data_IF_020076302039
#
_entry.id   IF_020076302039
#
_cell.length_a   1.000
_cell.length_b   1.000
_cell.length_c   1.000
_cell.angle_alpha   90.00
_cell.angle_beta   90.00
_cell.angle_gamma   90.00
#
_symmetry.space_group_name_H-M   'P 1'
#
loop_
_entity.id
_entity.type
_entity.pdbx_description
1 polymer ?
#
# COMPACT_ATOMS: atom_id res chain seq x y z
N UNK A 1 8.86 -2.73 4.90
CA UNK A 1 7.38 -2.43 5.34
C UNK A 1 6.53 -3.77 4.39
N UNK A 2 5.67 -4.78 5.40
CA UNK A 2 5.15 -5.68 4.88
C UNK A 2 4.49 -5.58 3.81
N UNK A 3 3.38 -4.59 4.05
CA UNK A 3 2.62 -4.43 2.91
C UNK A 3 3.69 -3.97 1.62
N UNK A 4 4.41 -3.09 1.71
CA UNK A 4 5.02 -3.13 0.07
C UNK A 4 6.30 -4.06 -0.33
N UNK A 5 6.29 -5.07 0.53
CA UNK A 5 7.56 -5.79 0.97
C UNK A 5 6.95 -7.37 0.01
N UNK A 6 5.71 -7.06 0.31
CA UNK A 6 4.49 -8.51 -0.02
C UNK A 6 3.99 -8.19 -2.01
N UNK A 7 3.54 -6.44 -1.99
CA UNK A 7 3.75 -6.13 -3.85
C UNK A 7 5.10 -6.35 -4.14
N UNK A 8 6.09 -6.08 -3.57
CA UNK A 8 7.56 -5.91 -4.50
C UNK A 8 7.71 -7.55 -4.98
N UNK A 9 7.50 -8.55 -3.86
CA UNK A 9 7.96 -9.86 -3.80
C UNK A 9 6.77 -10.55 -4.47
N UNK A 10 5.59 -9.84 -5.23
CA UNK A 10 4.25 -10.33 -5.49
C UNK A 10 3.97 -11.44 -4.87
N UNK A 11 3.75 -11.31 -3.42
CA UNK A 11 3.27 -12.82 -2.40
C UNK A 11 1.43 -11.67 -2.17
N UNK A 12 0.63 -12.29 -3.35
CA UNK A 12 -0.40 -11.06 -3.56
C UNK A 12 -1.31 -11.74 -2.37
N UNK A 13 -1.19 -13.12 -1.95
CA UNK A 13 -2.50 -13.24 -0.21
C UNK A 13 -1.87 -12.52 0.52
N UNK A 14 -0.37 -12.33 1.01
CA UNK A 14 -0.02 -11.52 2.52
C UNK A 14 -0.61 -10.08 2.06
N UNK A 15 -0.08 -9.74 0.60
CA UNK A 15 -0.42 -8.37 0.00
C UNK A 15 -2.09 -7.99 0.49
N UNK A 16 -2.64 -8.55 0.13
CA UNK A 16 -4.13 -8.53 0.20
C UNK A 16 -4.82 -8.36 1.69
N UNK A 17 -3.89 -9.55 2.51
CA UNK A 17 -4.45 -9.95 4.17
C UNK A 17 -3.92 -8.66 5.35
N UNK A 18 -3.34 -7.34 4.00
CA UNK A 18 -2.48 -6.22 4.72
C UNK A 18 -3.69 -4.95 4.72
N UNK A 19 -4.71 -5.24 3.51
CA UNK A 19 -5.68 -4.66 3.58
C UNK A 19 -6.49 -4.61 4.46
N UNK A 20 -7.86 -3.73 4.56
CA UNK A 20 -8.90 -3.77 5.57
C UNK A 20 -9.48 -4.15 4.20
N UNK A 21 -11.03 -5.00 5.20
CA UNK A 21 -12.40 -5.14 4.21
C UNK A 21 -12.57 -4.85 2.83
N UNK A 22 -12.57 -3.56 3.44
CA UNK A 22 -13.03 -2.31 2.30
C UNK A 22 -12.37 -2.04 1.35
N UNK A 23 -11.11 -2.02 1.46
CA UNK A 23 -10.00 -1.91 0.29
C UNK A 23 -9.70 -3.18 -0.10
N UNK A 24 -9.81 -4.44 0.29
CA UNK A 24 -9.76 -5.54 -0.29
C UNK A 24 -10.86 -6.16 -1.19
N UNK A 25 -12.32 -5.72 -0.98
CA UNK A 25 -13.24 -5.87 -1.67
C UNK A 25 -13.25 -4.81 -2.92
N UNK A 26 -12.46 -4.16 -3.31
CA UNK A 26 -12.27 -3.36 -4.75
C UNK A 26 -11.12 -3.95 -5.38
N UNK A 27 -10.21 -5.11 -4.73
CA UNK A 27 -9.31 -6.01 -5.58
C UNK A 27 -9.92 -7.31 -5.92
N UNK A 28 -10.99 -6.83 -7.24
CA UNK A 28 -11.47 -8.18 -8.01
C UNK A 28 -10.42 -8.65 -8.94
N UNK A 29 -11.15 -9.97 -9.45
CA UNK A 29 -10.20 -10.49 -10.74
C UNK A 29 -9.72 -9.79 -11.47
N UNK A 30 -10.29 -8.35 -12.43
CA UNK A 30 -9.77 -7.66 -13.22
C UNK A 30 -8.61 -6.67 -12.83
N UNK A 31 -8.72 -6.34 -11.24
CA UNK A 31 -7.90 -5.52 -10.60
C UNK A 31 -6.92 -5.61 -10.03
N UNK A 32 -6.79 -7.15 -9.88
CA UNK A 32 -5.81 -7.57 -9.48
C UNK A 32 -4.89 -8.32 -10.60
N UNK A 33 -5.38 -8.49 -11.64
CA UNK A 33 -4.68 -8.87 -12.94
C UNK A 33 -3.90 -7.10 -13.56
N UNK A 34 -4.42 -6.15 -13.43
CA UNK A 34 -3.84 -5.01 -13.64
C UNK A 34 -2.87 -4.49 -12.76
N UNK A 35 -3.19 -4.86 -11.18
CA UNK A 35 -2.55 -4.57 -10.62
C UNK A 35 -1.12 -5.38 -10.77
N UNK A 36 -1.19 -6.95 -11.10
CA UNK A 36 0.27 -7.71 -11.18
C UNK A 36 0.63 -6.97 -12.40
N UNK A 37 -0.24 -6.72 -13.59
CA UNK A 37 0.64 -6.40 -14.76
C UNK A 37 1.53 -5.00 -14.15
N UNK A 38 1.48 -4.25 -13.52
CA UNK A 38 1.47 -2.76 -13.16
C UNK A 38 2.67 -3.32 -12.25
N UNK A 39 2.91 -3.72 -11.31
CA UNK A 39 3.91 -4.59 -10.58
C UNK A 39 5.03 -5.12 -11.32
N UNK A 40 4.95 -5.80 -12.20
CA UNK A 40 5.82 -6.05 -13.39
C UNK A 40 6.24 -5.05 -14.39
N UNK A 41 5.63 -4.36 -14.61
CA UNK A 41 6.19 -3.26 -15.28
C UNK A 41 7.28 -1.93 -14.59
N UNK A 42 6.63 -1.76 -13.38
CA UNK A 42 7.30 -1.19 -12.71
C UNK A 42 8.37 -1.59 -11.53
N UNK A 43 9.64 -0.96 -11.97
CA UNK A 43 10.62 -0.96 -10.92
C UNK A 43 10.60 -1.54 -9.67
N UNK A 44 11.12 -1.91 -8.83
CA UNK A 44 10.78 -1.98 -7.40
C UNK A 44 10.84 -0.66 -6.93
N UNK A 45 9.55 -0.60 -6.06
CA UNK A 45 9.44 0.50 -5.32
C UNK A 45 9.85 0.58 -3.55
N UNK A 46 11.04 1.40 -3.72
CA UNK A 46 11.63 1.51 -2.31
C UNK A 46 10.47 2.65 -1.59
N UNK A 47 10.37 2.47 -0.28
CA UNK A 47 9.48 2.81 0.44
C UNK A 47 10.10 3.22 1.73
N UNK A 48 10.07 4.73 2.41
CA UNK A 48 10.90 4.55 3.75
C UNK A 48 9.61 5.46 4.31
N UNK A 49 9.16 5.11 5.72
CA UNK A 49 8.15 5.73 6.17
C UNK A 49 8.72 6.65 7.32
N UNK A 50 8.23 8.03 6.62
CA UNK A 50 8.78 9.38 7.60
C UNK A 50 7.56 10.13 8.51
N UNK A 51 6.12 9.50 8.89
CA UNK A 51 5.81 9.67 10.08
C UNK A 51 4.60 9.00 10.25
N UNK A 52 4.46 8.56 11.07
CA UNK A 52 3.06 7.98 11.83
C UNK A 52 2.19 9.09 12.35
N UNK A 53 0.75 8.96 12.36
CA UNK A 53 -0.28 9.78 12.91
C UNK A 53 -1.43 9.12 13.82
N UNK A 54 -1.78 8.42 15.12
CA UNK A 54 -2.49 7.61 15.53
C UNK A 54 -3.51 8.49 16.15
N UNK A 55 -4.68 8.04 15.91
CA UNK A 55 -5.97 8.68 15.89
C UNK A 55 -7.43 7.45 16.60
N UNK A 56 -6.85 6.81 17.62
CA UNK A 56 -7.52 5.80 18.21
C UNK A 56 -7.54 4.47 17.28
N UNK A 57 -8.50 4.25 16.51
CA UNK A 57 -8.13 3.26 15.72
C UNK A 57 -8.26 3.28 13.95
N UNK A 58 -7.76 4.60 13.95
CA UNK A 58 -7.33 4.86 12.87
C UNK A 58 -5.95 5.69 12.95
N UNK A 59 -5.13 5.56 11.57
CA UNK A 59 -3.55 6.18 11.80
C UNK A 59 -3.73 6.47 10.06
N UNK A 60 -2.49 7.50 10.16
CA UNK A 60 -1.75 8.21 8.72
C UNK A 60 -0.79 7.76 8.72
N UNK A 61 -0.12 6.59 7.83
CA UNK A 61 1.39 6.30 7.95
C UNK A 61 1.36 7.70 6.54
N UNK A 62 2.60 8.67 6.72
CA UNK A 62 3.67 8.88 5.62
C UNK A 62 4.74 8.52 5.29
N UNK A 63 4.57 8.37 3.77
CA UNK A 63 5.97 7.80 3.21
C UNK A 63 6.34 8.71 1.87
N UNK A 64 7.96 7.92 1.90
CA UNK A 64 8.45 8.72 0.66
C UNK A 64 8.92 7.63 -0.24
N UNK A 65 8.26 7.11 -1.04
CA UNK A 65 8.02 6.22 -2.00
C UNK A 65 8.73 6.78 -3.70
N UNK A 66 9.31 5.81 -4.04
CA UNK A 66 10.51 5.90 -5.04
C UNK A 66 10.64 4.51 -6.11
N UNK A 67 10.57 4.66 -7.61
CA UNK A 67 10.48 4.07 -8.52
C UNK A 67 10.96 4.60 -9.81
N UNK A 68 11.05 3.77 -10.81
CA UNK A 68 11.54 4.32 -12.10
C UNK A 68 10.14 5.12 -12.74
N UNK A 69 9.50 4.23 -12.78
CA UNK A 69 8.25 4.95 -13.51
C UNK A 69 7.48 6.25 -12.54
N UNK A 70 7.61 5.96 -11.58
CA UNK A 70 6.49 7.11 -10.48
C UNK A 70 7.59 8.13 -10.15
N UNK A 71 9.07 8.31 -10.05
CA UNK A 71 10.36 9.12 -9.34
C UNK A 71 10.17 8.86 -8.07
N UNK A 72 10.67 9.98 -7.14
CA UNK A 72 10.76 9.95 -5.83
C UNK A 72 9.41 11.18 -5.30
N UNK A 73 8.21 9.96 -4.70
CA UNK A 73 6.84 10.89 -4.21
C UNK A 73 6.68 10.63 -2.71
N UNK A 74 5.95 12.03 -2.62
CA UNK A 74 5.59 11.61 -0.85
C UNK A 74 3.95 10.92 -1.24
N UNK A 75 3.80 9.96 -0.38
CA UNK A 75 2.42 9.54 -0.49
C UNK A 75 1.86 9.09 0.91
N UNK A 76 0.54 9.43 1.01
CA UNK A 76 -0.46 8.87 2.33
C UNK A 76 -0.83 7.72 2.50
N UNK A 77 -0.44 6.84 3.39
CA UNK A 77 -1.27 5.32 3.95
C UNK A 77 -2.63 5.88 5.20
N UNK A 78 -3.85 5.44 4.64
CA UNK A 78 -4.66 5.66 5.50
C UNK A 78 -4.54 4.41 6.31
N UNK A 79 -4.72 3.74 7.87
CA UNK A 79 -5.04 2.63 8.32
C UNK A 79 -6.27 3.31 9.57
N UNK A 80 -6.73 1.66 9.45
CA UNK A 80 -7.37 1.18 10.05
C UNK A 80 -6.89 0.25 11.39
N UNK A 81 -7.53 -0.11 12.40
CA UNK A 81 -7.51 -1.47 13.33
C UNK A 81 -8.62 -2.54 13.33
N UNK A 82 -8.63 -3.28 12.48
CA UNK A 82 -8.77 -4.25 12.46
C UNK A 82 -8.59 -5.87 13.43
N UNK A 83 -7.84 -6.43 12.75
CA UNK A 83 -7.69 -7.88 13.36
C UNK A 83 -6.19 -6.89 13.37
N UNK A 84 -5.16 -6.42 13.63
CA UNK A 84 -4.31 -5.60 13.45
C UNK A 84 -4.32 -4.11 12.64
N UNK A 85 -3.26 -3.28 12.33
CA UNK A 85 -3.20 -2.49 11.36
C UNK A 85 -3.67 -3.00 10.08
N UNK A 86 -4.11 -2.55 9.39
CA UNK A 86 -4.73 -2.69 7.86
C UNK A 86 -4.79 -0.98 6.60
N UNK A 87 -3.85 -1.56 5.88
CA UNK A 87 -4.14 0.37 4.53
C UNK A 87 -5.56 -0.17 4.22
N UNK A 88 -6.41 1.29 4.11
CA UNK A 88 -7.56 1.44 3.56
C UNK A 88 -7.42 2.11 2.64
N UNK A 89 -6.53 3.08 2.34
CA UNK A 89 -6.54 3.78 1.47
C UNK A 89 -5.00 4.70 1.35
N UNK A 90 -4.43 4.72 -0.45
CA UNK A 90 -3.11 4.94 -0.49
C UNK A 90 -3.36 6.30 -1.41
N UNK A 91 -3.14 7.19 -1.03
CA UNK A 91 -3.24 8.63 -1.28
C UNK A 91 -1.88 9.60 -1.85
N UNK A 92 -2.13 10.18 -2.73
CA UNK A 92 -0.94 10.86 -2.65
C UNK A 92 -1.18 12.41 -1.84
N UNK A 93 0.14 12.69 -1.54
CA UNK A 93 0.03 14.18 -0.67
C UNK A 93 0.42 15.03 -1.98
N UNK A 94 -0.85 15.89 -1.92
CA UNK A 94 -0.96 17.28 -2.39
C UNK A 94 0.27 18.50 -2.31
#
# INVERSE_FOLDING_TARGET
MAFQDAYNTQKWDDYLALMCTAMRDRFTDPAMDLLKKTRAAQGLTNVTVTGVDIDGDAATATLDAQNEMLGRRTIQLKLVREDGWKVCVLEPVR
#
